data_IF_192391466128
#
_entry.id   IF_192391466128
#
_cell.length_a   1.000
_cell.length_b   1.000
_cell.length_c   1.000
_cell.angle_alpha   90.00
_cell.angle_beta   90.00
_cell.angle_gamma   90.00
#
_symmetry.space_group_name_H-M   'P 1'
#
loop_
_entity.id
_entity.type
_entity.pdbx_description
1 polymer ?
#
# COMPACT_ATOMS: atom_id res chain seq x y z
N UNK A 1 30.14 18.06 0.43
CA UNK A 1 29.78 17.81 0.36
C UNK A 1 29.15 17.64 0.77
N UNK A 2 28.68 18.29 0.72
CA UNK A 2 27.88 17.15 1.36
C UNK A 2 26.63 16.71 0.98
N UNK A 3 27.09 16.38 0.51
CA UNK A 3 26.70 15.79 0.38
C UNK A 3 25.79 15.32 0.68
N UNK A 4 25.98 14.73 1.32
CA UNK A 4 25.31 13.97 1.84
C UNK A 4 24.35 14.30 2.03
N UNK A 5 23.50 15.03 3.00
CA UNK A 5 22.60 15.39 2.86
C UNK A 5 21.67 15.48 2.21
N UNK A 6 21.92 15.61 1.15
CA UNK A 6 21.21 15.26 0.32
C UNK A 6 20.64 13.56 -0.10
N UNK A 7 21.35 12.62 0.13
CA UNK A 7 20.78 11.35 -0.30
C UNK A 7 20.13 10.90 1.30
N UNK A 8 20.10 11.81 2.15
CA UNK A 8 19.28 11.62 3.22
C UNK A 8 17.93 10.98 2.69
N UNK A 9 17.30 11.93 2.10
CA UNK A 9 16.01 11.72 1.66
C UNK A 9 16.30 10.47 1.22
N UNK A 10 16.59 10.38 -0.02
CA UNK A 10 16.56 8.87 -1.00
C UNK A 10 16.93 7.67 -0.05
N UNK A 11 18.08 8.46 0.53
CA UNK A 11 18.32 7.10 1.35
C UNK A 11 17.15 6.44 2.40
N UNK A 12 16.26 7.20 2.99
CA UNK A 12 15.01 6.69 3.67
C UNK A 12 14.30 6.29 2.88
N UNK A 13 14.07 6.40 1.08
CA UNK A 13 12.76 5.60 0.85
C UNK A 13 13.53 4.51 0.18
N UNK A 14 14.50 4.18 -0.30
CA UNK A 14 15.32 3.44 -0.81
C UNK A 14 15.47 2.30 0.54
N UNK A 15 15.81 2.17 1.32
CA UNK A 15 15.45 1.57 2.84
C UNK A 15 14.79 0.79 3.22
N UNK A 16 13.54 1.69 3.21
CA UNK A 16 12.40 1.60 3.58
C UNK A 16 11.47 0.71 2.29
N UNK A 17 11.41 1.07 1.20
CA UNK A 17 11.31 0.06 0.16
C UNK A 17 11.42 -1.05 -0.46
N UNK A 18 11.35 -2.31 0.08
CA UNK A 18 11.83 -3.65 -0.56
C UNK A 18 10.82 -4.42 -1.22
N UNK A 19 10.87 -4.69 -2.58
CA UNK A 19 10.12 -6.07 -2.97
C UNK A 19 9.27 -6.62 -2.23
N UNK A 20 8.40 -7.23 -2.45
CA UNK A 20 7.22 -8.27 -2.16
C UNK A 20 6.88 -8.86 -2.71
N UNK A 21 6.61 -10.24 -2.05
CA UNK A 21 5.10 -10.95 -3.40
C UNK A 21 4.58 -11.38 -2.08
N UNK A 22 3.19 -12.30 -2.85
CA UNK A 22 2.58 -12.88 -1.71
C UNK A 22 1.31 -11.95 -2.04
N UNK A 23 0.11 -12.72 -1.31
CA UNK A 23 -0.88 -12.23 -1.15
C UNK A 23 -1.57 -11.38 -0.07
N UNK A 24 -2.22 -10.00 -0.49
CA UNK A 24 -2.36 -9.33 0.30
C UNK A 24 -4.05 -9.24 0.13
N UNK A 25 -4.70 -9.26 1.76
CA UNK A 25 -6.35 -9.32 1.54
C UNK A 25 -6.65 -7.73 1.85
N UNK A 26 -7.44 -7.43 1.45
CA UNK A 26 -8.03 -5.96 1.17
C UNK A 26 -9.77 -6.10 1.36
N UNK A 27 -9.88 -5.11 2.66
CA UNK A 27 -11.50 -5.17 2.91
C UNK A 27 -11.66 -3.97 2.50
N UNK A 28 -12.44 -3.42 1.74
CA UNK A 28 -13.22 -2.10 1.65
C UNK A 28 -14.21 -1.84 2.84
N UNK A 29 -13.92 -0.40 3.39
CA UNK A 29 -14.93 -0.32 4.50
C UNK A 29 -16.19 1.07 3.53
N UNK A 30 -17.46 1.06 4.07
CA UNK A 30 -17.92 2.11 3.95
C UNK A 30 -19.31 1.78 2.75
N UNK A 31 -19.88 2.29 2.02
CA UNK A 31 -20.93 2.12 1.23
C UNK A 31 -20.76 0.72 -0.09
N UNK A 32 -19.90 0.67 0.21
CA UNK A 32 -19.50 -0.57 -1.14
C UNK A 32 -18.50 -1.53 -0.28
N UNK A 33 -18.73 -2.77 0.83
CA UNK A 33 -17.90 -3.38 1.35
C UNK A 33 -17.58 -4.25 0.43
N UNK A 34 -16.35 -4.59 0.50
CA UNK A 34 -16.13 -5.81 0.08
C UNK A 34 -14.31 -6.30 0.15
N UNK A 35 -14.26 -7.74 -0.55
CA UNK A 35 -12.93 -8.20 0.08
C UNK A 35 -12.28 -9.00 -1.09
N UNK A 36 -11.19 -8.55 -1.28
CA UNK A 36 -10.16 -9.47 -2.57
C UNK A 36 -9.13 -9.55 -2.07
N UNK A 37 -8.91 -10.60 -2.70
CA UNK A 37 -7.16 -10.54 -2.84
C UNK A 37 -6.66 -9.88 -3.53
N UNK A 38 -5.03 -9.45 -3.00
CA UNK A 38 -4.28 -9.06 -4.07
C UNK A 38 -2.92 -8.96 -3.94
N UNK A 39 -2.20 -8.92 -5.06
CA UNK A 39 -0.64 -9.45 -4.88
C UNK A 39 0.26 -8.05 -4.67
N UNK A 40 1.14 -8.03 -3.36
CA UNK A 40 1.65 -7.19 -2.85
C UNK A 40 3.26 -7.07 -3.34
N UNK A 41 3.28 -5.97 -4.16
CA UNK A 41 4.47 -5.50 -4.76
C UNK A 41 5.76 -5.48 -4.25
N UNK A 42 5.46 -4.20 -2.78
CA UNK A 42 6.81 -4.14 -2.16
C UNK A 42 6.05 -3.52 -0.80
N UNK A 43 7.16 -3.30 -0.06
CA UNK A 43 6.63 -2.91 1.16
C UNK A 43 7.47 -1.83 1.73
N UNK A 44 7.53 -1.24 2.56
CA UNK A 44 8.10 -0.31 3.70
C UNK A 44 7.77 -0.38 4.93
N UNK A 45 8.46 0.92 5.73
CA UNK A 45 8.18 0.76 7.55
C UNK A 45 6.64 1.46 7.05
N UNK A 46 5.93 2.15 6.68
CA UNK A 46 4.94 3.07 6.96
C UNK A 46 3.56 2.36 5.66
N UNK A 47 3.95 1.60 4.64
CA UNK A 47 2.83 1.16 4.38
C UNK A 47 3.29 -0.01 2.89
N UNK A 48 2.76 0.04 2.20
CA UNK A 48 2.94 -1.03 1.08
C UNK A 48 2.48 -0.66 -0.50
N UNK A 49 2.60 -1.40 -1.23
CA UNK A 49 2.00 -1.05 -2.57
C UNK A 49 1.38 -2.59 -3.04
N UNK A 50 0.43 -2.61 -3.82
CA UNK A 50 -0.21 -3.42 -4.12
C UNK A 50 -1.42 -3.64 -5.33
N UNK A 51 -1.31 -5.04 -6.20
CA UNK A 51 -2.27 -4.58 -7.50
C UNK A 51 -3.42 -6.01 -6.97
N UNK A 52 -4.34 -4.99 -7.31
CA UNK A 52 -5.98 -5.75 -6.65
C UNK A 52 -7.34 -4.89 -7.61
N UNK A 53 -8.40 -5.64 -7.78
CA UNK A 53 -9.47 -5.50 -8.36
C UNK A 53 -9.91 -4.67 -8.51
N UNK A 54 -10.27 -3.74 -7.44
CA UNK A 54 -10.67 -2.76 -6.43
C UNK A 54 -10.61 -1.34 -7.80
N UNK A 55 -11.66 -1.42 -8.57
CA UNK A 55 -11.52 -0.50 -9.28
C UNK A 55 -12.00 0.89 -9.04
N UNK A 56 -13.01 1.15 -8.19
CA UNK A 56 -13.68 1.77 -7.47
C UNK A 56 -12.64 2.98 -6.04
N UNK A 57 -11.74 1.97 -5.84
CA UNK A 57 -10.27 2.33 -4.68
C UNK A 57 -9.58 3.75 -5.03
N UNK A 58 -10.51 5.03 -4.36
CA UNK A 58 -9.20 5.66 -4.65
C UNK A 58 -8.24 6.58 -3.88
N UNK A 59 -7.90 7.78 -3.65
CA UNK A 59 -6.99 8.44 -3.14
C UNK A 59 -7.95 8.52 -1.49
N UNK A 60 -7.54 8.28 -0.53
CA UNK A 60 -8.00 8.88 0.54
C UNK A 60 -8.97 7.59 1.23
N UNK A 61 -9.84 6.91 0.61
CA UNK A 61 -10.55 5.87 1.13
C UNK A 61 -9.45 5.27 2.18
N UNK A 62 -10.17 4.62 3.23
CA UNK A 62 -8.82 3.83 3.94
C UNK A 62 -9.98 2.02 3.88
N UNK A 63 -8.76 1.12 3.72
CA UNK A 63 -9.77 -0.38 4.25
C UNK A 63 -8.35 -0.93 5.10
N UNK A 64 -9.24 -1.92 5.08
CA UNK A 64 -8.35 -3.21 6.06
C UNK A 64 -7.55 -3.93 5.41
N UNK A 65 -6.68 -4.02 5.78
CA UNK A 65 -5.76 -5.51 5.51
C UNK A 65 -4.70 -6.58 6.28
N UNK A 66 -4.51 -7.24 5.68
CA UNK A 66 -3.77 -8.53 5.52
C UNK A 66 -2.84 -8.85 5.23
N UNK A 67 -1.78 -9.02 5.19
CA UNK A 67 -0.84 -10.08 4.98
C UNK A 67 0.76 -10.39 5.88
N UNK A 68 0.81 -11.69 5.37
CA UNK A 68 1.77 -12.43 6.26
C UNK A 68 1.00 -12.36 7.80
N UNK A 69 1.79 -11.78 8.97
CA UNK A 69 0.73 -11.48 10.48
C UNK A 69 0.76 -9.91 10.31
N UNK A 70 1.18 -9.05 9.56
CA UNK A 70 0.80 -8.17 9.06
C UNK A 70 -0.60 -7.96 9.53
N UNK A 71 -1.59 -6.89 9.89
CA UNK A 71 -2.92 -6.23 9.59
C UNK A 71 -3.03 -5.22 10.55
N UNK A 72 -3.94 -4.16 9.94
CA UNK A 72 -4.23 -3.07 10.05
C UNK A 72 -5.42 -2.51 9.35
N UNK A 73 -4.99 -1.66 9.63
CA UNK A 73 -5.92 -0.31 8.42
C UNK A 73 -5.05 0.59 7.67
N UNK A 74 -5.18 0.94 6.39
CA UNK A 74 -4.36 1.70 5.34
C UNK A 74 -5.33 2.42 4.91
N UNK A 75 -4.36 3.73 4.64
CA UNK A 75 -5.07 4.52 3.31
C UNK A 75 -4.48 4.62 2.33
N UNK A 76 -5.63 4.79 1.53
CA UNK A 76 -4.95 4.76 -0.10
C UNK A 76 -4.29 5.93 -0.77
N UNK A 77 -3.14 5.97 -0.70
CA UNK A 77 -2.58 7.32 -1.17
C UNK A 77 -2.77 7.85 -2.44
N UNK A 78 -2.65 6.34 -3.75
CA UNK A 78 -2.69 7.04 -5.24
C UNK A 78 -3.24 5.41 -5.61
N UNK A 79 -3.77 5.32 -6.82
CA UNK A 79 -4.40 4.52 -7.66
C UNK A 79 -3.96 4.85 -9.16
N UNK A 80 -3.34 3.51 -9.57
CA UNK A 80 -3.65 3.37 -10.50
C UNK A 80 -4.30 2.43 -11.97
N UNK A 81 -4.43 2.43 -12.67
CA UNK A 81 -5.47 1.71 -13.68
C UNK A 81 -4.37 1.48 -14.73
N UNK A 82 -4.30 -0.35 -14.74
CA UNK A 82 -3.12 -1.21 -15.86
C UNK A 82 -4.44 -2.09 -16.22
N UNK A 83 -4.60 -1.60 -17.27
CA UNK A 83 -6.11 -2.63 -18.21
C UNK A 83 -7.41 -3.14 -17.24
N UNK A 84 -7.12 -4.30 -16.94
CA UNK A 84 -8.48 -4.91 -15.47
C UNK A 84 -7.74 -4.96 -14.88
N UNK A 85 -6.87 -4.21 -13.74
CA UNK A 85 -6.12 -4.76 -12.61
C UNK A 85 -5.86 -3.19 -12.32
N UNK A 86 -5.57 -3.04 -11.30
CA UNK A 86 -5.20 -1.78 -10.67
C UNK A 86 -4.11 -1.86 -9.75
N UNK A 87 -3.12 -0.41 -9.55
CA UNK A 87 -1.79 -0.91 -8.32
C UNK A 87 -2.48 0.44 -7.80
N UNK A 88 -2.13 0.39 -6.14
CA UNK A 88 -2.49 1.41 -5.19
C UNK A 88 -1.64 1.05 -4.02
N UNK A 89 -0.97 2.38 -3.65
CA UNK A 89 -0.25 2.91 -2.79
C UNK A 89 -0.99 2.73 -1.44
N UNK A 90 -0.38 2.33 -0.11
CA UNK A 90 -1.31 2.58 0.89
C UNK A 90 -0.33 2.92 1.84
N UNK A 91 -1.31 3.74 2.83
CA UNK A 91 -0.12 4.31 3.87
C UNK A 91 -0.28 3.52 5.16
N UNK A 92 -0.17 2.95 5.76
CA UNK A 92 -0.16 2.32 7.21
C UNK A 92 -0.81 2.92 8.13
N UNK A 93 -2.08 3.19 8.40
CA UNK A 93 -2.73 3.50 9.66
C UNK A 93 -2.00 3.54 11.07
N UNK A 94 -1.86 4.25 11.91
CA UNK A 94 -1.22 4.03 13.50
C UNK A 94 -2.65 3.23 13.72
N UNK A 95 -2.16 2.21 15.07
CA UNK A 95 -3.36 2.03 15.77
C UNK A 95 -3.52 3.17 17.08
N UNK A 96 -4.53 2.95 17.36
CA UNK A 96 -5.17 4.15 18.02
C UNK A 96 -5.15 3.87 19.95
#
# INVERSE_FOLDING_TARGET
MPLEARPNAADRRAQSRRPANGKVKLRTEGLLPGTAAGQLLDISGDGFRARHQFHSLVSGHVVEFAYGRQRGRARVVWTRILGDQVESGFLILPVA
#
